data_IF_073207109057
#
_entry.id   IF_073207109057
#
_cell.length_a   1.000
_cell.length_b   1.000
_cell.length_c   1.000
_cell.angle_alpha   90.00
_cell.angle_beta   90.00
_cell.angle_gamma   90.00
#
_symmetry.space_group_name_H-M   'P 1'
#
loop_
_entity.id
_entity.type
_entity.pdbx_description
1 polymer ?
#
# COMPACT_ATOMS: atom_id res chain seq x y z
N UNK A 1 0.61 -5.36 6.64
CA UNK A 1 -0.06 -4.32 6.12
C UNK A 1 -0.04 -4.60 5.19
N UNK A 2 0.80 -4.50 3.99
CA UNK A 2 1.16 -4.20 3.03
C UNK A 2 0.47 -5.77 1.83
N UNK A 3 0.57 -7.01 2.69
CA UNK A 3 0.02 -8.10 1.78
C UNK A 3 -1.41 -7.92 2.02
N UNK A 4 -1.74 -7.86 3.30
CA UNK A 4 -3.22 -7.86 3.84
C UNK A 4 -4.30 -7.00 2.94
N UNK A 5 -3.72 -5.13 2.47
CA UNK A 5 -3.99 -4.94 2.13
C UNK A 5 -3.88 -4.85 0.00
N UNK A 6 -3.06 -5.82 -0.21
CA UNK A 6 -2.89 -6.39 -1.63
C UNK A 6 -3.71 -7.74 -1.66
N UNK A 7 -4.28 -8.38 -0.67
CA UNK A 7 -5.12 -9.55 -1.04
C UNK A 7 -6.75 -8.75 -1.10
N UNK A 8 -7.03 -7.79 -0.23
CA UNK A 8 -8.09 -6.73 0.02
C UNK A 8 -8.53 -6.06 -1.74
N UNK A 9 -7.29 -5.60 -2.21
CA UNK A 9 -7.26 -4.79 -3.91
C UNK A 9 -7.80 -6.13 -4.76
N UNK A 10 -7.02 -7.16 -4.99
CA UNK A 10 -7.25 -8.30 -5.70
C UNK A 10 -8.73 -8.77 -5.70
N UNK A 11 -9.46 -8.67 -4.45
CA UNK A 11 -11.12 -8.97 -4.21
C UNK A 11 -12.16 -7.88 -4.82
N UNK A 12 -11.35 -6.32 -5.21
CA UNK A 12 -12.00 -5.03 -5.40
C UNK A 12 -12.47 -4.60 -3.77
N UNK A 13 -12.44 -4.71 -2.95
CA UNK A 13 -12.47 -4.29 -1.75
C UNK A 13 -11.15 -3.49 -1.53
N UNK A 14 -11.41 -2.24 -2.22
CA UNK A 14 -10.93 -0.75 -2.43
C UNK A 14 -10.76 -0.25 -0.66
N UNK A 15 -12.12 -0.02 -0.38
CA UNK A 15 -12.34 0.63 1.07
C UNK A 15 -11.27 -0.06 2.31
N UNK A 16 -11.08 -1.42 2.27
CA UNK A 16 -10.60 -2.06 2.94
C UNK A 16 -9.00 -2.12 2.90
N UNK A 17 -8.63 -1.68 1.59
CA UNK A 17 -7.19 -1.93 1.51
C UNK A 17 -6.48 -0.75 1.25
N UNK A 18 -6.84 0.68 1.13
CA UNK A 18 -6.42 1.68 0.98
C UNK A 18 -5.87 2.21 2.48
N UNK A 19 -7.09 1.90 4.05
CA UNK A 19 -5.90 2.51 5.10
C UNK A 19 -4.63 1.34 5.10
N UNK A 20 -5.16 0.29 5.12
CA UNK A 20 -3.67 -0.74 5.11
C UNK A 20 -2.66 -0.32 4.14
N UNK A 21 -2.48 -0.02 3.26
CA UNK A 21 -1.85 0.59 2.64
C UNK A 21 -1.32 2.06 3.04
N UNK A 22 -1.84 3.00 3.31
CA UNK A 22 -1.47 4.34 4.03
C UNK A 22 -1.18 4.49 5.51
N UNK A 23 -1.24 3.50 6.27
CA UNK A 23 -0.91 3.18 7.41
C UNK A 23 1.10 1.76 7.42
N UNK A 24 0.79 1.06 6.16
CA UNK A 24 2.22 0.84 5.61
C UNK A 24 3.10 1.07 5.31
N UNK A 25 2.55 2.70 4.43
CA UNK A 25 3.73 3.44 4.25
C UNK A 25 3.76 4.62 4.98
N UNK A 26 3.26 4.86 5.95
CA UNK A 26 3.44 6.23 7.08
C UNK A 26 4.53 5.01 8.08
N UNK A 27 4.07 4.12 8.18
CA UNK A 27 5.63 2.66 9.19
C UNK A 27 6.72 3.33 8.64
N UNK A 28 6.48 2.59 7.26
CA UNK A 28 7.94 2.13 6.49
C UNK A 28 8.78 3.45 6.50
N UNK A 29 7.89 4.08 5.69
CA UNK A 29 8.61 6.06 5.58
C UNK A 29 9.30 6.55 7.23
N UNK A 30 9.00 6.24 7.94
CA UNK A 30 9.23 6.99 9.55
C UNK A 30 10.09 5.69 10.28
N UNK A 31 10.45 4.58 9.60
CA UNK A 31 11.33 3.53 10.00
C UNK A 31 12.76 3.24 9.38
N UNK A 32 12.32 3.20 7.95
CA UNK A 32 13.49 2.82 6.68
C UNK A 32 13.34 3.91 6.02
N UNK A 33 12.43 4.91 6.18
CA UNK A 33 12.95 6.21 4.68
C UNK A 33 12.37 5.86 4.06
N UNK A 34 12.26 7.05 2.90
CA UNK A 34 11.69 7.30 1.34
C UNK A 34 12.38 5.93 0.39
N UNK A 35 13.78 5.57 0.28
CA UNK A 35 13.96 5.73 -0.39
C UNK A 35 14.08 3.58 -0.21
N UNK A 36 14.17 3.45 1.18
CA UNK A 36 13.99 2.00 1.06
C UNK A 36 13.34 1.17 0.14
N UNK A 37 13.76 0.51 -0.35
CA UNK A 37 13.24 -0.64 -0.72
C UNK A 37 11.88 -1.37 -0.93
N UNK A 38 11.25 -1.56 0.37
CA UNK A 38 10.22 -1.54 1.08
C UNK A 38 9.11 -0.75 1.12
N UNK A 39 9.54 0.43 1.28
CA UNK A 39 8.65 1.86 1.58
C UNK A 39 8.42 1.88 -0.59
N UNK A 40 9.42 1.97 -1.06
CA UNK A 40 9.03 2.30 -2.83
C UNK A 40 8.01 1.25 -2.79
N UNK A 41 8.26 -0.22 -2.87
CA UNK A 41 7.28 -1.82 -2.92
C UNK A 41 5.80 -1.05 -2.30
N UNK A 42 6.05 -1.02 -1.11
CA UNK A 42 4.47 -0.51 -0.70
C UNK A 42 3.85 0.28 -1.89
N UNK A 43 4.52 1.75 -1.47
CA UNK A 43 4.03 3.03 -2.48
C UNK A 43 3.43 2.59 -4.04
N UNK A 44 4.23 1.51 -4.56
CA UNK A 44 4.40 1.05 -5.84
C UNK A 44 2.74 0.23 -6.02
N UNK A 45 2.53 -0.55 -4.79
CA UNK A 45 1.02 -1.49 -4.94
C UNK A 45 0.23 -0.47 -4.59
N UNK A 46 0.35 0.41 -3.98
CA UNK A 46 -1.03 1.28 -3.43
C UNK A 46 -1.49 2.44 -4.71
N UNK A 47 -0.25 2.85 -5.45
CA UNK A 47 -0.36 3.34 -6.69
C UNK A 47 -1.05 2.33 -7.87
N UNK A 48 -0.98 1.60 -7.87
CA UNK A 48 -1.54 0.83 -8.31
C UNK A 48 -3.49 0.00 -8.18
N UNK A 49 -3.18 -0.07 -7.13
CA UNK A 49 -4.45 0.35 -6.07
C UNK A 49 -5.02 1.73 -6.84
N UNK A 50 -4.93 2.33 -6.78
CA UNK A 50 -5.23 4.03 -7.22
C UNK A 50 -5.74 3.87 -8.66
N UNK A 51 -5.10 3.11 -9.55
CA UNK A 51 -5.13 3.38 -10.95
C UNK A 51 -6.40 2.10 -10.74
N UNK A 52 -5.92 1.14 -10.17
CA UNK A 52 -7.68 -0.24 -10.68
C UNK A 52 -8.93 0.68 -10.19
N UNK A 53 -8.84 2.15 -9.35
CA UNK A 53 -10.04 2.70 -8.81
C UNK A 53 -10.45 3.88 -10.27
N UNK A 54 -9.64 4.05 -10.77
CA UNK A 54 -10.04 5.72 -12.17
C UNK A 54 -10.71 4.36 -13.09
#
# INVERSE_FOLDING_TARGET
MNNLAALYRIQGKYEAAEPLYVDAIKILETVLGNEHPWTITVRNNYQIMLDEMS
#
